data_IF_174116645399
#
_entry.id   IF_174116645399
#
_cell.length_a   1.000
_cell.length_b   1.000
_cell.length_c   1.000
_cell.angle_alpha   90.00
_cell.angle_beta   90.00
_cell.angle_gamma   90.00
#
_symmetry.space_group_name_H-M   'P 1'
#
loop_
_entity.id
_entity.type
_entity.pdbx_description
1 polymer ?
#
# COMPACT_ATOMS: atom_id res chain seq x y z
N UNK A 1 10.59 14.10 2.06
CA UNK A 1 11.51 13.50 0.90
C UNK A 1 12.17 12.40 2.42
N UNK A 2 11.91 11.07 1.56
CA UNK A 2 12.80 9.96 2.52
C UNK A 2 14.49 10.44 2.34
N UNK A 3 15.37 10.09 3.86
CA UNK A 3 16.46 10.55 3.52
C UNK A 3 17.52 8.97 3.84
N UNK A 4 17.00 8.99 4.70
CA UNK A 4 17.41 7.41 5.69
C UNK A 4 17.00 6.09 6.27
N UNK A 5 17.04 4.94 6.33
CA UNK A 5 16.55 3.70 6.92
C UNK A 5 17.15 3.08 7.96
N UNK A 6 16.75 2.74 8.94
CA UNK A 6 17.20 1.72 9.62
C UNK A 6 16.66 0.55 10.07
N UNK A 7 17.22 -0.68 9.93
CA UNK A 7 16.18 -1.82 9.97
C UNK A 7 16.18 -2.12 11.45
N UNK A 8 15.54 -3.67 11.77
CA UNK A 8 15.78 -4.16 13.10
C UNK A 8 15.25 -6.06 13.07
N UNK A 9 16.02 -6.81 13.40
CA UNK A 9 15.64 -8.11 12.50
C UNK A 9 15.94 -8.67 13.85
N UNK A 10 14.38 -9.43 14.35
CA UNK A 10 14.90 -10.02 15.62
C UNK A 10 14.24 -11.82 15.17
N UNK A 11 15.19 -12.92 15.55
CA UNK A 11 15.40 -13.96 15.33
C UNK A 11 15.20 -15.07 16.35
N UNK A 12 14.53 -15.98 15.96
CA UNK A 12 14.80 -17.18 16.42
C UNK A 12 16.27 -18.21 16.92
N UNK A 13 16.47 -18.63 15.79
CA UNK A 13 18.04 -18.27 15.42
C UNK A 13 18.56 -18.14 14.52
N UNK A 14 19.92 -17.58 14.38
CA UNK A 14 20.30 -16.75 13.39
C UNK A 14 21.04 -18.16 12.71
N UNK A 15 20.46 -17.44 10.98
CA UNK A 15 20.57 -18.15 9.85
C UNK A 15 20.95 -17.51 8.55
N UNK A 16 22.70 -17.36 8.88
CA UNK A 16 23.24 -16.34 7.83
C UNK A 16 22.72 -15.98 6.72
N UNK A 17 22.67 -17.04 5.88
CA UNK A 17 21.48 -17.12 4.15
C UNK A 17 20.39 -16.59 4.59
N UNK A 18 19.52 -16.74 5.58
CA UNK A 18 18.13 -15.97 5.54
C UNK A 18 18.21 -14.30 5.99
N UNK A 19 19.39 -14.03 6.86
CA UNK A 19 19.53 -12.64 6.79
C UNK A 19 20.04 -11.87 5.91
N UNK A 20 21.21 -12.64 4.94
CA UNK A 20 21.30 -11.84 3.67
C UNK A 20 20.13 -11.60 2.81
N UNK A 21 18.93 -12.40 3.01
CA UNK A 21 17.90 -12.09 1.60
C UNK A 21 16.81 -11.43 2.41
N UNK A 22 16.98 -11.41 3.91
CA UNK A 22 15.96 -9.85 4.12
C UNK A 22 17.02 -8.50 3.93
N UNK A 23 17.83 -8.52 4.28
CA UNK A 23 18.90 -7.54 4.27
C UNK A 23 19.07 -6.98 3.08
N UNK A 24 19.55 -8.02 1.92
CA UNK A 24 18.79 -7.81 0.63
C UNK A 24 17.74 -6.94 0.27
N UNK A 25 17.14 -7.83 0.80
CA UNK A 25 15.26 -7.03 -0.01
C UNK A 25 15.29 -5.73 0.89
N UNK A 26 15.56 -5.29 1.97
CA UNK A 26 15.69 -3.99 2.80
C UNK A 26 16.48 -3.31 2.09
N UNK A 27 17.59 -3.00 1.53
CA UNK A 27 18.70 -2.46 0.50
C UNK A 27 17.80 -2.47 -0.49
N UNK A 28 17.03 -3.21 -0.97
CA UNK A 28 16.47 -2.94 -2.69
C UNK A 28 15.27 -1.81 -2.37
N UNK A 29 14.78 -2.08 -1.24
CA UNK A 29 13.44 -0.99 -1.20
C UNK A 29 14.34 0.25 -0.82
N UNK A 30 15.33 0.13 -0.47
CA UNK A 30 15.89 1.72 -0.23
C UNK A 30 15.98 2.45 -1.42
N UNK A 31 17.33 1.58 -1.91
CA UNK A 31 17.38 2.12 -3.68
C UNK A 31 15.90 2.79 -4.15
N UNK A 32 14.81 1.92 -4.11
CA UNK A 32 13.73 2.24 -4.88
C UNK A 32 13.26 3.30 -4.19
N UNK A 33 13.47 3.30 -2.99
CA UNK A 33 12.50 4.61 -2.22
C UNK A 33 13.27 6.01 -2.28
N UNK A 34 14.95 5.61 -3.20
CA UNK A 34 15.93 7.12 -2.70
C UNK A 34 16.67 7.12 -1.54
N UNK A 35 16.31 6.51 -0.38
CA UNK A 35 16.76 6.55 0.32
C UNK A 35 18.17 5.62 1.13
N UNK A 36 18.88 6.24 1.95
CA UNK A 36 20.30 5.51 2.27
C UNK A 36 19.85 4.42 3.70
N UNK A 37 20.45 3.26 3.83
CA UNK A 37 20.38 2.07 4.73
C UNK A 37 21.49 2.38 5.59
N UNK A 38 21.59 2.95 6.32
CA UNK A 38 22.47 3.62 7.31
C UNK A 38 22.84 2.82 8.52
N UNK A 39 22.20 2.15 9.17
CA UNK A 39 22.52 0.77 9.86
C UNK A 39 21.43 -0.10 10.19
N UNK A 40 21.93 -1.03 11.13
CA UNK A 40 20.74 -1.82 11.27
C UNK A 40 20.97 -2.88 12.76
N UNK A 41 20.20 -3.42 13.51
CA UNK A 41 20.50 -4.24 14.30
C UNK A 41 19.67 -5.56 14.35
N UNK A 42 20.76 -6.42 14.80
CA UNK A 42 20.21 -8.10 14.49
C UNK A 42 20.34 -8.63 15.89
N UNK A 43 19.02 -8.88 16.73
CA UNK A 43 18.76 -9.58 17.63
C UNK A 43 18.27 -11.21 17.49
N UNK A 44 18.85 -12.35 18.52
CA UNK A 44 18.35 -13.96 18.66
C UNK A 44 17.83 -13.93 20.08
N UNK A 45 16.83 -14.55 19.65
CA UNK A 45 15.50 -14.13 20.87
C UNK A 45 15.17 -16.30 21.34
N UNK A 46 16.36 -16.70 21.48
CA UNK A 46 15.79 -18.11 21.44
C UNK A 46 14.87 -18.73 22.73
N UNK A 47 13.91 -19.20 22.25
CA UNK A 47 12.95 -19.76 23.31
C UNK A 47 11.84 -18.32 23.52
N UNK A 48 11.56 -17.33 22.67
CA UNK A 48 10.70 -15.95 22.48
C UNK A 48 10.22 -16.69 21.38
N UNK A 49 11.00 -17.46 20.09
CA UNK A 49 11.00 -17.07 18.90
C UNK A 49 11.11 -19.22 18.32
N UNK A 50 10.75 -19.60 17.50
CA UNK A 50 10.55 -20.69 17.26
C UNK A 50 11.98 -20.50 15.71
N UNK A 51 12.76 -21.77 15.86
CA UNK A 51 13.63 -21.62 14.67
C UNK A 51 13.46 -21.69 13.38
N UNK A 52 13.30 -20.59 12.74
CA UNK A 52 13.14 -20.29 11.33
C UNK A 52 12.03 -18.94 11.73
N UNK A 53 11.27 -18.66 12.52
CA UNK A 53 10.87 -17.31 12.70
C UNK A 53 11.64 -16.24 13.15
N UNK A 54 11.28 -14.79 12.31
CA UNK A 54 11.62 -13.55 12.52
C UNK A 54 11.06 -12.42 12.32
N UNK A 55 11.14 -11.55 13.08
CA UNK A 55 10.36 -10.16 12.81
C UNK A 55 11.23 -9.10 12.61
N UNK A 56 10.60 -7.84 11.91
CA UNK A 56 10.98 -7.20 10.83
C UNK A 56 10.16 -6.03 11.28
N UNK A 57 11.21 -4.76 12.23
CA UNK A 57 10.98 -3.36 12.10
C UNK A 57 12.22 -2.76 11.46
N UNK A 58 10.91 -1.45 10.62
CA UNK A 58 11.71 -0.84 9.70
C UNK A 58 11.31 0.31 10.80
N UNK A 59 12.45 1.26 10.30
CA UNK A 59 12.63 2.96 10.68
C UNK A 59 13.30 3.80 9.47
N UNK A 60 12.22 5.04 9.26
CA UNK A 60 13.05 5.55 8.19
C UNK A 60 12.48 6.92 8.77
N UNK A 61 13.91 8.30 8.13
CA UNK A 61 13.62 9.23 8.00
C UNK A 61 13.27 10.37 6.91
N UNK A 62 12.63 11.54 7.17
CA UNK A 62 12.52 12.24 5.90
C UNK A 62 12.69 13.52 6.41
N UNK A 63 12.79 14.11 5.40
CA UNK A 63 12.13 15.22 5.29
C UNK A 63 11.24 16.73 4.54
N UNK A 64 10.57 17.25 4.49
CA UNK A 64 9.89 18.09 3.99
C UNK A 64 9.82 20.02 4.99
N UNK A 65 9.71 20.78 3.50
CA UNK A 65 9.88 22.16 4.06
C UNK A 65 8.45 22.74 4.28
N UNK A 66 8.57 23.36 5.81
CA UNK A 66 7.60 23.57 7.09
C UNK A 66 6.14 23.96 5.43
N UNK A 67 6.75 24.88 4.94
CA UNK A 67 5.24 25.48 4.44
C UNK A 67 4.83 24.07 2.80
N UNK A 68 5.56 23.41 2.93
CA UNK A 68 4.95 22.30 2.07
C UNK A 68 4.44 21.05 2.53
N UNK A 69 4.13 20.97 4.40
CA UNK A 69 3.77 20.14 4.63
C UNK A 69 2.05 19.92 4.27
N UNK A 70 1.52 18.75 3.53
CA UNK A 70 0.58 18.28 3.52
C UNK A 70 -0.49 17.90 4.40
N UNK A 71 -1.04 18.77 4.96
CA UNK A 71 -1.83 18.48 6.19
C UNK A 71 -3.58 18.30 5.65
N UNK A 72 -3.48 18.28 4.69
CA UNK A 72 -5.14 17.85 4.37
C UNK A 72 -6.36 19.48 4.38
N UNK A 73 -5.41 20.64 5.31
CA UNK A 73 -6.25 22.14 4.89
C UNK A 73 -6.69 22.75 3.47
N UNK A 74 -5.55 22.40 2.87
CA UNK A 74 -5.46 23.41 1.05
C UNK A 74 -6.45 21.85 0.64
N UNK A 75 -7.32 20.60 0.99
CA UNK A 75 -8.17 20.22 0.29
C UNK A 75 -9.64 21.02 -0.09
N UNK A 76 -9.88 20.91 -1.27
CA UNK A 76 -11.31 21.72 -1.69
C UNK A 76 -12.41 20.93 -2.50
N UNK A 77 -13.89 21.20 -2.14
CA UNK A 77 -14.43 20.45 -2.84
C UNK A 77 -14.38 20.57 -4.26
N UNK A 78 -14.88 19.80 -5.51
CA UNK A 78 -14.34 19.76 -6.69
C UNK A 78 -12.95 18.71 -7.10
N UNK A 79 -11.81 18.85 -5.93
CA UNK A 79 -10.52 18.18 -6.05
C UNK A 79 -10.55 16.71 -6.57
N UNK A 80 -9.90 16.22 -7.19
CA UNK A 80 -10.36 14.96 -7.69
C UNK A 80 -8.87 13.67 -6.81
N UNK A 81 -9.74 12.89 -6.92
CA UNK A 81 -8.84 11.65 -6.31
C UNK A 81 -7.74 11.16 -7.26
N UNK A 82 -6.70 10.58 -7.08
CA UNK A 82 -5.73 10.19 -8.04
C UNK A 82 -5.47 9.03 -7.42
N UNK A 83 -5.69 7.74 -7.75
CA UNK A 83 -5.51 6.09 -7.69
C UNK A 83 -4.62 5.96 -7.79
N UNK A 84 -3.81 5.61 -7.24
CA UNK A 84 -2.09 4.59 -7.71
C UNK A 84 -2.45 3.16 -7.75
N UNK A 85 -2.29 2.07 -8.32
CA UNK A 85 -2.53 0.69 -8.58
C UNK A 85 -2.02 -0.02 -7.88
N UNK A 86 -2.32 -1.02 -7.11
CA UNK A 86 -1.67 -1.66 -5.97
C UNK A 86 -1.59 -3.33 -6.59
N UNK A 87 -1.02 -4.06 -7.15
CA UNK A 87 -1.17 -5.52 -7.68
C UNK A 87 -1.49 -6.48 -6.31
N UNK A 88 -1.61 -6.20 -5.32
CA UNK A 88 -1.05 -7.14 -4.68
C UNK A 88 -1.56 -7.16 -3.20
N UNK A 89 -2.03 -7.75 -1.90
CA UNK A 89 -1.96 -7.46 -0.49
C UNK A 89 -1.27 -6.80 0.04
N UNK A 90 -0.16 -6.14 -0.59
CA UNK A 90 1.03 -5.83 0.46
C UNK A 90 1.55 -6.14 1.74
N UNK A 91 1.42 -5.92 2.29
CA UNK A 91 1.57 -5.81 4.10
C UNK A 91 0.22 -6.03 5.06
N UNK A 92 -0.64 -6.31 4.18
CA UNK A 92 -2.04 -6.18 5.20
C UNK A 92 -3.63 -7.00 4.63
N UNK A 93 -3.86 -7.42 5.88
CA UNK A 93 -4.85 -8.55 5.51
C UNK A 93 -4.44 -9.96 5.32
N UNK A 94 -3.03 -10.05 5.80
CA UNK A 94 -2.74 -11.80 5.45
C UNK A 94 -3.06 -12.49 6.61
N UNK A 95 -4.07 -12.43 7.73
CA UNK A 95 -4.54 -13.38 8.61
C UNK A 95 -5.97 -13.50 7.85
N UNK A 96 -6.41 -12.39 7.21
CA UNK A 96 -7.34 -13.59 6.51
C UNK A 96 -7.40 -13.69 5.08
N UNK A 97 -6.44 -13.61 4.36
CA UNK A 97 -5.66 -14.17 3.20
C UNK A 97 -5.57 -15.53 3.75
N UNK A 98 -4.87 -16.04 4.56
CA UNK A 98 -4.38 -17.30 5.09
C UNK A 98 -5.49 -17.98 5.48
N UNK A 99 -6.42 -17.81 6.32
CA UNK A 99 -7.83 -18.52 6.84
C UNK A 99 -8.81 -19.06 5.84
N UNK A 100 -8.57 -18.14 4.40
CA UNK A 100 -9.52 -18.19 3.26
C UNK A 100 -8.47 -19.27 2.36
N UNK A 101 -7.19 -19.13 2.28
CA UNK A 101 -7.16 -20.18 1.27
C UNK A 101 -6.30 -21.58 1.90
N UNK A 102 -6.03 -21.20 3.42
CA UNK A 102 -5.32 -22.69 3.65
C UNK A 102 -6.36 -22.90 4.72
N UNK A 103 -7.03 -22.54 5.67
CA UNK A 103 -7.94 -22.95 6.29
C UNK A 103 -9.69 -23.38 5.65
N UNK A 104 -9.89 -22.27 4.56
CA UNK A 104 -10.94 -23.10 4.08
C UNK A 104 -11.02 -23.64 2.50
N UNK A 105 -10.13 -22.95 1.98
CA UNK A 105 -9.79 -23.49 0.69
C UNK A 105 -9.00 -24.80 0.44
N UNK A 106 -8.12 -25.44 1.95
CA UNK A 106 -7.05 -25.76 1.97
C UNK A 106 -5.78 -26.00 0.50
N UNK A 107 -5.72 -25.10 0.50
CA UNK A 107 -4.82 -24.58 -1.09
C UNK A 107 -3.64 -24.82 -0.37
N UNK A 108 -2.28 -25.69 -1.09
CA UNK A 108 -1.28 -25.73 -0.36
C UNK A 108 -0.14 -23.75 -1.26
N UNK A 109 0.53 -23.72 -0.68
CA UNK A 109 1.74 -22.66 -0.88
C UNK A 109 2.34 -23.12 -2.74
N UNK A 110 2.59 -24.10 -3.11
CA UNK A 110 3.22 -24.49 -4.37
C UNK A 110 1.77 -24.62 -5.03
N UNK A 111 0.66 -25.00 -4.64
CA UNK A 111 -0.73 -24.77 -6.19
C UNK A 111 -0.85 -23.61 -6.63
N UNK A 112 -1.09 -23.48 -8.22
CA UNK A 112 -1.25 -22.51 -8.81
C UNK A 112 -2.18 -21.52 -7.57
N UNK A 113 -1.72 -19.72 -8.10
CA UNK A 113 -2.61 -19.18 -7.38
C UNK A 113 -4.49 -19.11 -7.39
N UNK A 114 -4.76 -19.65 -8.31
CA UNK A 114 -5.59 -20.03 -9.01
C UNK A 114 -6.00 -21.04 -10.40
N UNK A 115 -7.23 -21.45 -10.73
CA UNK A 115 -7.01 -21.90 -12.05
C UNK A 115 -6.81 -21.45 -13.12
N UNK A 116 -5.43 -21.86 -13.93
CA UNK A 116 -5.06 -21.07 -15.52
C UNK A 116 -3.91 -20.21 -14.80
N UNK A 117 -3.70 -19.61 -13.30
CA UNK A 117 -2.62 -19.14 -13.00
C UNK A 117 -1.18 -19.53 -13.92
N UNK A 118 -0.50 -18.59 -13.65
CA UNK A 118 0.92 -18.98 -14.50
C UNK A 118 2.32 -18.82 -13.28
N UNK A 119 1.39 -18.87 -12.08
CA UNK A 119 2.41 -18.39 -10.59
C UNK A 119 1.65 -18.97 -10.00
N UNK A 120 2.32 -19.11 -8.50
CA UNK A 120 1.88 -20.35 -7.23
C UNK A 120 1.68 -19.15 -6.37
N UNK A 121 0.48 -19.69 -5.58
CA UNK A 121 -0.10 -19.07 -4.20
C UNK A 121 1.20 -18.39 -3.73
N UNK A 122 2.03 -19.08 -3.67
CA UNK A 122 3.19 -18.36 -2.35
C UNK A 122 3.85 -17.06 -3.57
N UNK A 123 4.13 -17.49 -4.92
CA UNK A 123 4.35 -16.24 -5.30
C UNK A 123 3.85 -14.66 -5.32
N UNK A 124 2.12 -15.13 -5.50
CA UNK A 124 1.07 -14.37 -5.36
C UNK A 124 1.17 -13.73 -3.80
N UNK A 125 1.23 -14.33 -2.81
CA UNK A 125 0.95 -13.83 -1.65
C UNK A 125 2.14 -12.99 -1.17
N UNK A 126 3.68 -13.50 -1.60
CA UNK A 126 4.56 -13.01 -1.24
C UNK A 126 5.54 -12.20 -2.51
N UNK A 127 4.09 -11.74 -3.24
CA UNK A 127 4.86 -10.23 -4.31
C UNK A 127 4.91 -9.16 -3.47
N UNK A 128 6.17 -8.13 -3.76
CA UNK A 128 6.77 -7.29 -2.74
C UNK A 128 5.01 -5.71 -3.06
N UNK A 129 5.34 -5.31 -1.89
CA UNK A 129 4.98 -4.21 -1.86
C UNK A 129 5.37 -2.91 -2.82
N UNK A 130 4.05 -2.17 -3.15
CA UNK A 130 4.69 -1.38 -4.03
C UNK A 130 5.25 0.04 -3.56
N UNK A 131 6.82 0.46 -4.06
CA UNK A 131 7.60 1.79 -2.81
C UNK A 131 6.52 3.08 -3.73
N UNK A 132 5.89 3.81 -3.38
CA UNK A 132 5.42 4.68 -4.25
C UNK A 132 6.02 6.08 -4.28
N UNK A 133 7.17 6.18 -3.10
CA UNK A 133 7.95 7.57 -2.55
C UNK A 133 8.38 8.26 -4.19
N UNK A 134 9.11 7.29 -4.90
CA UNK A 134 9.55 8.11 -6.41
C UNK A 134 8.75 8.98 -6.70
N UNK A 135 7.37 7.97 -7.43
CA UNK A 135 6.27 8.77 -8.12
C UNK A 135 5.71 9.72 -7.23
N UNK A 136 4.92 9.98 -5.98
CA UNK A 136 4.80 10.77 -4.88
C UNK A 136 5.81 12.02 -5.34
N UNK A 137 7.26 11.90 -5.16
CA UNK A 137 8.08 12.88 -5.06
C UNK A 137 7.98 13.76 -7.01
N UNK A 138 8.00 12.96 -7.28
CA UNK A 138 7.48 13.75 -8.88
C UNK A 138 6.30 14.37 -9.28
N UNK A 139 5.22 13.74 -8.77
CA UNK A 139 4.04 14.94 -8.74
C UNK A 139 4.05 15.92 -7.88
N UNK A 140 4.59 15.86 -6.70
CA UNK A 140 4.59 16.90 -5.93
C UNK A 140 5.91 18.11 -6.82
N UNK A 141 6.32 17.82 -7.62
CA UNK A 141 7.37 19.09 -8.74
C UNK A 141 6.55 19.54 -9.25
N UNK A 142 5.03 18.65 -10.14
CA UNK A 142 4.71 19.31 -11.11
C UNK A 142 3.14 19.84 -10.31
N UNK A 143 2.28 18.97 -9.40
CA UNK A 143 1.05 19.16 -9.12
C UNK A 143 1.32 19.65 -7.75
N UNK A 144 -0.16 20.50 -7.57
CA UNK A 144 -0.33 21.08 -6.46
C UNK A 144 -1.06 19.99 -5.37
N UNK A 145 -0.74 18.84 -5.01
CA UNK A 145 -1.15 17.86 -4.65
C UNK A 145 -1.57 18.41 -3.06
N UNK A 146 -2.91 17.83 -2.50
CA UNK A 146 -3.32 18.43 -1.56
C UNK A 146 -3.13 17.68 -0.39
N UNK A 147 -3.70 16.62 -0.79
CA UNK A 147 -3.14 15.02 0.30
C UNK A 147 -2.82 14.06 -0.37
N UNK A 148 -2.01 13.13 0.26
CA UNK A 148 -1.69 11.66 -0.12
C UNK A 148 -1.96 10.99 1.45
N UNK A 149 -3.40 9.68 0.80
CA UNK A 149 -3.21 8.74 1.49
C UNK A 149 -2.75 7.20 1.05
N UNK A 150 -1.54 6.95 1.63
CA UNK A 150 -1.28 5.47 1.61
C UNK A 150 -2.48 4.47 2.10
N UNK A 151 -3.04 3.58 1.01
CA UNK A 151 -3.80 2.39 1.54
C UNK A 151 -3.30 1.34 2.11
N UNK A 152 -3.42 0.75 3.74
CA UNK A 152 -3.09 -0.10 4.78
C UNK A 152 -4.11 -0.74 5.02
N UNK A 153 -4.01 -1.18 6.31
CA UNK A 153 -5.46 -1.67 7.15
C UNK A 153 -6.44 -0.43 7.14
N UNK A 154 -7.45 -1.18 6.99
CA UNK A 154 -8.55 -0.15 6.94
C UNK A 154 -9.05 0.23 5.35
N UNK A 155 -8.39 -0.44 4.77
CA UNK A 155 -8.69 0.04 3.26
C UNK A 155 -8.88 1.54 2.50
N UNK A 156 -9.68 1.93 1.90
CA UNK A 156 -9.67 3.03 1.46
C UNK A 156 -10.40 3.93 2.58
N UNK A 157 -11.93 3.65 2.75
CA UNK A 157 -11.98 4.68 4.30
C UNK A 157 -11.43 4.84 5.05
N UNK A 158 -10.69 3.93 5.43
CA UNK A 158 -10.21 3.89 6.84
C UNK A 158 -8.22 4.41 7.25
N UNK A 159 -8.24 4.81 5.68
CA UNK A 159 -7.11 5.58 5.33
C UNK A 159 -7.21 6.86 4.93
N UNK A 160 -8.38 6.98 4.03
CA UNK A 160 -8.26 8.62 2.92
C UNK A 160 -9.27 9.24 4.26
N UNK A 161 -9.98 8.79 4.78
CA UNK A 161 -10.88 9.63 5.81
C UNK A 161 -9.80 10.70 6.77
N UNK A 162 -8.68 10.07 6.80
CA UNK A 162 -7.71 10.60 7.84
C UNK A 162 -6.88 12.07 7.28
N UNK A 163 -6.84 12.06 6.13
CA UNK A 163 -6.47 13.24 5.27
C UNK A 163 -7.47 14.28 4.78
N UNK A 164 -8.74 13.84 5.06
CA UNK A 164 -10.04 14.74 4.87
C UNK A 164 -10.35 15.73 5.86
N UNK A 165 -10.64 17.16 5.77
CA UNK A 165 -11.19 17.65 6.88
C UNK A 165 -13.13 17.38 7.22
N UNK A 166 -13.49 17.74 8.25
CA UNK A 166 -14.81 17.63 8.93
C UNK A 166 -15.75 18.39 7.86
N UNK A 167 -16.07 19.34 6.51
CA UNK A 167 -16.52 19.47 5.40
C UNK A 167 -16.56 18.70 4.29
N UNK A 168 -15.64 17.96 4.33
CA UNK A 168 -15.43 17.12 2.78
C UNK A 168 -15.25 15.58 2.86
N UNK A 169 -16.73 15.26 2.02
CA UNK A 169 -16.44 13.83 1.34
C UNK A 169 -15.36 13.57 0.87
N UNK A 170 -14.67 12.12 0.26
CA UNK A 170 -14.56 11.80 -0.70
C UNK A 170 -15.55 10.80 -1.34
N UNK A 171 -15.80 10.90 -2.39
CA UNK A 171 -16.68 10.21 -3.18
C UNK A 171 -15.66 9.29 -4.00
N UNK A 172 -15.96 8.64 -3.63
CA UNK A 172 -14.71 6.69 -4.50
C UNK A 172 -15.70 5.83 -5.50
N UNK A 173 -15.32 6.33 -6.88
CA UNK A 173 -16.09 5.36 -7.67
C UNK A 173 -15.47 4.43 -8.21
N UNK A 174 -16.17 2.77 -7.28
CA UNK A 174 -15.76 1.73 -7.87
C UNK A 174 -15.65 0.90 -8.81
N UNK A 175 -16.47 1.16 -10.02
CA UNK A 175 -16.32 1.36 -11.47
C UNK A 175 -15.13 1.55 -11.95
N UNK A 176 -14.11 2.56 -11.39
CA UNK A 176 -13.05 3.08 -12.45
C UNK A 176 -12.14 2.26 -12.50
N UNK A 177 -11.82 1.43 -11.10
CA UNK A 177 -10.96 0.28 -11.52
C UNK A 177 -11.00 -1.21 -11.52
N UNK A 178 -10.36 -1.82 -11.87
CA UNK A 178 -10.57 -3.53 -11.53
C UNK A 178 -9.52 -4.14 -10.53
N UNK A 179 -10.28 -4.43 -9.53
CA UNK A 179 -9.28 -5.18 -8.21
C UNK A 179 -8.67 -6.47 -9.09
N UNK A 180 -7.05 -6.57 -8.46
CA UNK A 180 -6.39 -7.66 -8.85
C UNK A 180 -7.56 -9.25 -8.41
N UNK A 181 -6.83 -9.94 -9.04
CA UNK A 181 -7.82 -11.05 -9.19
C UNK A 181 -7.95 -11.84 -7.61
N UNK A 182 -6.82 -11.62 -6.87
CA UNK A 182 -6.24 -12.24 -5.59
C UNK A 182 -7.51 -11.66 -4.36
N UNK A 183 -7.93 -10.43 -4.85
CA UNK A 183 -8.68 -10.30 -4.07
C UNK A 183 -10.20 -10.38 -4.63
N UNK A 184 -10.61 -11.02 -5.46
CA UNK A 184 -11.98 -11.66 -6.20
C UNK A 184 -11.76 -13.36 -5.59
N UNK A 185 -10.87 -13.89 -5.54
CA UNK A 185 -10.46 -15.12 -4.89
C UNK A 185 -10.75 -15.45 -3.46
N UNK A 186 -10.22 -14.10 -2.78
CA UNK A 186 -9.98 -14.28 -1.44
C UNK A 186 -11.42 -14.14 -1.09
N UNK A 187 -12.30 -13.46 -2.17
CA UNK A 187 -13.72 -12.85 -1.51
C UNK A 187 -14.55 -13.88 -1.84
N UNK A 188 -14.63 -14.94 -2.89
CA UNK A 188 -15.17 -16.35 -3.30
C UNK A 188 -14.82 -16.81 -2.79
N UNK A 189 -13.75 -17.45 -2.32
CA UNK A 189 -13.18 -18.57 -1.76
C UNK A 189 -13.85 -18.24 -0.08
N UNK A 190 -13.60 -16.77 0.76
CA UNK A 190 -14.22 -16.96 1.83
C UNK A 190 -15.37 -16.27 2.26
N UNK A 191 -16.09 -16.22 0.86
CA UNK A 191 -17.54 -15.70 1.39
C UNK A 191 -17.64 -14.65 1.72
N UNK A 192 -16.22 -13.35 1.89
CA UNK A 192 -16.68 -12.60 2.34
C UNK A 192 -17.34 -11.12 1.76
N UNK A 193 -17.98 -10.50 2.67
CA UNK A 193 -18.62 -9.33 2.37
C UNK A 193 -18.30 -8.02 1.42
N UNK A 194 -18.95 -7.38 0.64
CA UNK A 194 -17.78 -6.75 0.09
C UNK A 194 -17.24 -5.06 1.11
N UNK A 195 -18.09 -4.68 2.45
CA UNK A 195 -17.93 -4.05 3.19
C UNK A 195 -16.55 -4.45 3.95
N UNK A 196 -16.75 -5.85 4.23
CA UNK A 196 -15.40 -6.69 5.03
C UNK A 196 -14.07 -6.54 3.94
N UNK A 197 -14.14 -6.66 2.78
CA UNK A 197 -13.41 -6.81 1.80
C UNK A 197 -12.34 -4.95 1.47
N UNK A 198 -13.64 -4.06 1.32
CA UNK A 198 -13.28 -3.03 1.18
C UNK A 198 -12.67 -2.21 2.46
N UNK A 199 -12.74 -2.95 4.12
CA UNK A 199 -12.41 -2.81 5.17
C UNK A 199 -10.70 -3.25 5.28
N UNK A 200 -10.56 -4.42 4.93
CA UNK A 200 -9.44 -5.40 5.85
C UNK A 200 -8.24 -4.60 3.93
N UNK A 201 -8.77 -5.08 2.90
CA UNK A 201 -7.74 -5.09 1.86
C UNK A 201 -8.05 -3.49 1.18
N UNK A 202 -6.79 -3.41 0.25
CA UNK A 202 -6.43 -1.95 -0.42
C UNK A 202 -7.42 -1.89 -2.04
N UNK A 203 -7.96 -3.17 -2.23
CA UNK A 203 -9.08 -3.82 -3.14
C UNK A 203 -8.34 -3.20 -5.03
N UNK A 204 -6.93 -3.50 -4.93
CA UNK A 204 -6.34 -2.54 -5.83
C UNK A 204 -5.49 -0.95 -6.60
N UNK A 205 -5.81 -0.36 -5.23
CA UNK A 205 -5.45 1.45 -4.65
C UNK A 205 -4.64 1.39 -3.86
N UNK A 206 -3.12 1.24 -4.17
CA UNK A 206 -2.28 1.67 -2.80
C UNK A 206 -1.83 3.06 -2.20
N UNK A 207 -2.47 3.71 -3.25
CA UNK A 207 -2.45 5.27 -2.47
C UNK A 207 -3.45 6.22 -3.27
N UNK A 208 -3.44 6.73 -2.55
CA UNK A 208 -4.96 7.53 -3.40
C UNK A 208 -4.15 9.60 -2.91
N UNK A 209 -3.83 10.42 -4.16
CA UNK A 209 -3.30 11.77 -4.22
C UNK A 209 -4.86 12.44 -4.49
N UNK A 210 -4.85 13.59 -3.60
CA UNK A 210 -5.95 14.54 -3.68
C UNK A 210 -5.30 15.68 -4.82
N UNK A 211 -5.74 16.18 -5.92
CA UNK A 211 -5.26 17.01 -6.97
C UNK A 211 -6.53 18.18 -7.13
N UNK A 212 -6.27 19.20 -7.81
CA UNK A 212 -7.22 20.07 -8.00
C UNK A 212 -8.05 19.57 -9.75
N UNK A 213 -9.08 19.75 -10.04
CA UNK A 213 -9.66 19.33 -10.93
C UNK A 213 -9.04 19.55 -12.51
N UNK A 214 -8.58 20.48 -12.43
CA UNK A 214 -7.66 21.16 -13.87
C UNK A 214 -6.11 20.47 -13.47
N UNK A 215 -6.28 20.06 -12.60
CA UNK A 215 -4.56 19.23 -13.41
C UNK A 215 -4.47 17.83 -13.14
N UNK A 216 -5.97 17.21 -12.87
CA UNK A 216 -5.80 15.58 -13.42
C UNK A 216 -5.26 15.02 -14.27
N UNK A 217 -5.21 15.47 -15.75
CA UNK A 217 -3.92 15.38 -17.08
C UNK A 217 -3.10 15.32 -16.60
N UNK A 218 -1.89 16.60 -15.67
CA UNK A 218 -0.48 16.36 -15.55
C UNK A 218 0.19 15.63 -14.70
N UNK A 219 -1.37 15.69 -13.59
CA UNK A 219 -0.64 14.21 -12.21
C UNK A 219 -1.47 12.72 -12.88
N UNK A 220 -1.75 12.71 -14.31
CA UNK A 220 -2.22 10.83 -14.81
C UNK A 220 -0.36 11.12 -15.46
N UNK A 221 -0.59 12.39 -16.19
CA UNK A 221 0.58 11.97 -17.20
C UNK A 221 2.20 11.70 -16.27
N UNK A 222 2.50 12.55 -15.67
CA UNK A 222 3.85 12.51 -14.18
C UNK A 222 3.86 11.26 -13.82
N UNK A 223 2.50 10.63 -12.92
CA UNK A 223 2.71 9.23 -12.15
C UNK A 223 2.52 8.03 -13.55
N UNK A 224 2.09 8.21 -15.02
CA UNK A 224 2.62 7.23 -15.65
C UNK A 224 4.21 7.33 -16.42
N UNK A 225 4.82 8.21 -16.16
CA UNK A 225 6.15 8.68 -16.76
C UNK A 225 7.25 7.60 -15.87
N UNK A 226 6.57 8.01 -14.42
CA UNK A 226 7.29 7.65 -13.00
C UNK A 226 6.83 5.77 -13.22
N UNK A 227 5.86 5.25 -13.97
CA UNK A 227 5.84 3.88 -14.27
C UNK A 227 4.53 3.70 -13.30
N UNK A 228 3.34 4.64 -13.21
CA UNK A 228 2.62 4.46 -12.31
C UNK A 228 0.92 4.57 -13.27
N UNK A 229 -0.07 3.23 -13.89
CA UNK A 229 -0.69 3.91 -14.45
C UNK A 229 -1.86 4.04 -13.29
N UNK A 230 -1.87 5.32 -13.05
CA UNK A 230 -2.73 6.11 -12.22
C UNK A 230 -4.05 5.88 -12.66
N UNK A 231 -5.48 6.15 -11.97
CA UNK A 231 -6.58 6.68 -12.47
C UNK A 231 -7.39 7.33 -12.00
N UNK A 232 -8.52 8.29 -12.38
CA UNK A 232 -8.64 9.18 -11.54
C UNK A 232 -10.44 8.54 -10.91
N UNK A 233 -10.22 8.39 -9.67
CA UNK A 233 -11.27 6.87 -8.77
C UNK A 233 -12.32 7.97 -8.36
N UNK A 234 -12.64 9.22 -8.73
CA UNK A 234 -13.46 9.82 -7.44
C UNK A 234 -13.73 11.37 -7.70
N UNK A 235 -14.05 12.02 -6.77
CA UNK A 235 -14.03 13.49 -6.08
C UNK A 235 -14.55 13.53 -4.98
N UNK A 236 -13.68 15.32 -4.25
CA UNK A 236 -14.24 15.61 -3.20
C UNK A 236 -15.03 16.18 -3.31
N UNK A 237 -16.13 15.83 -2.21
CA UNK A 237 -17.27 17.17 -2.48
C UNK A 237 -17.79 17.20 -0.57
N UNK A 238 -18.63 18.14 -0.60
CA UNK A 238 -19.14 18.97 0.45
C UNK A 238 -19.91 17.97 1.31
N UNK A 239 -19.40 17.61 2.77
CA UNK A 239 -19.55 16.67 3.15
C UNK A 239 -19.31 16.74 4.88
N UNK A 240 -18.95 15.79 5.26
CA UNK A 240 -18.95 15.29 6.66
C UNK A 240 -17.72 14.81 6.92
N UNK A 241 -16.70 14.49 6.36
CA UNK A 241 -15.25 14.06 6.89
C UNK A 241 -15.36 12.46 6.48
N UNK A 242 -16.09 11.80 5.37
CA UNK A 242 -16.25 10.43 5.18
C UNK A 242 -16.27 9.99 3.68
N UNK A 243 -15.58 9.27 3.47
CA UNK A 243 -15.93 8.29 2.31
C UNK A 243 -16.59 7.63 2.23
N UNK A 244 -17.36 7.95 0.76
CA UNK A 244 -18.64 7.47 0.20
C UNK A 244 -17.78 7.02 -1.18
N UNK A 245 -18.82 5.25 -1.29
CA UNK A 245 -18.79 4.64 -2.40
C UNK A 245 -19.71 5.04 -3.36
N UNK A 246 -19.59 5.45 -4.67
CA UNK A 246 -20.47 5.04 -5.42
C UNK A 246 -20.24 4.37 -6.35
#
# INVERSE_FOLDING_TARGET
EPLFFLDYIAVGKLDPDHIEQLVAGVAKGCREAGCALIGGEMAEHPGAMEAGEFDLVGFAVGVAERDRILDGTTIAAGDALIGLPSPNLRSNGYSLARRVFFDVAGRALHDPAWDGAHHSLAEELLSPSVIYSPAIAALLRVVDVRAVAHITGGGIPGNLNRVLTDSLDAHVDRGAWEPPKVFTEIQRLGQVSDEEMAKVFNMGIGMVAVVPADEVYAALDVLRTAGHRAVQIGTVEPGSGLVRYA
#
